data_IF_497988753742
#
_entry.id   IF_497988753742
#
_cell.length_a   1.000
_cell.length_b   1.000
_cell.length_c   1.000
_cell.angle_alpha   90.00
_cell.angle_beta   90.00
_cell.angle_gamma   90.00
#
_symmetry.space_group_name_H-M   'P 1'
#
loop_
_entity.id
_entity.type
_entity.pdbx_description
1 polymer ?
#
# COMPACT_ATOMS: atom_id res chain seq x y z
N UNK A 1 -23.34 -2.69 6.07
CA UNK A 1 -21.87 -2.31 4.93
C UNK A 1 -20.96 -1.67 5.77
N UNK A 2 -20.04 -2.41 6.29
CA UNK A 2 -18.69 -2.13 6.14
C UNK A 2 -17.65 -1.96 5.11
N UNK A 3 -17.42 -1.47 4.64
CA UNK A 3 -16.28 -1.11 3.38
C UNK A 3 -15.43 -0.88 4.20
N UNK A 4 -14.61 -1.58 4.78
CA UNK A 4 -12.99 -1.02 5.52
C UNK A 4 -12.74 -0.59 4.47
N UNK A 5 -12.50 0.52 4.53
CA UNK A 5 -11.78 2.07 3.69
C UNK A 5 -10.52 1.61 4.73
N UNK A 6 -10.26 0.34 4.77
CA UNK A 6 -8.57 0.22 5.45
C UNK A 6 -7.91 1.73 4.81
N UNK A 7 -7.80 2.75 5.41
CA UNK A 7 -7.34 3.62 5.12
C UNK A 7 -5.76 3.06 5.34
N UNK A 8 -4.99 2.13 4.74
CA UNK A 8 -4.27 1.68 4.92
C UNK A 8 -3.18 2.47 4.81
N UNK A 9 -2.19 2.86 6.05
CA UNK A 9 -1.43 3.68 5.71
C UNK A 9 -0.43 3.43 4.12
N UNK A 10 -0.04 4.62 3.53
CA UNK A 10 0.81 4.47 2.67
C UNK A 10 2.22 3.51 3.13
N UNK A 11 2.56 2.61 2.31
CA UNK A 11 4.16 1.89 3.20
C UNK A 11 4.64 1.95 2.05
N UNK A 12 5.48 2.42 2.58
CA UNK A 12 7.15 2.73 1.56
C UNK A 12 7.75 1.58 1.30
N UNK A 13 8.95 1.21 0.52
CA UNK A 13 9.63 0.91 0.60
C UNK A 13 10.83 0.60 1.44
N UNK A 14 11.30 -0.67 2.00
CA UNK A 14 11.52 -0.76 3.48
C UNK A 14 10.64 -1.10 4.61
N UNK A 15 9.38 -0.97 4.78
CA UNK A 15 8.29 -0.73 5.63
C UNK A 15 8.25 -2.41 5.61
N UNK A 16 7.85 -3.00 6.60
CA UNK A 16 7.15 -3.84 6.55
C UNK A 16 5.91 -4.19 6.08
N UNK A 17 5.86 -4.89 5.36
CA UNK A 17 4.21 -4.90 4.52
C UNK A 17 4.54 -4.46 3.01
N UNK A 18 5.42 -3.59 2.83
CA UNK A 18 5.73 -3.13 1.16
C UNK A 18 6.07 -4.70 0.57
N UNK A 19 5.45 -4.59 -0.68
CA UNK A 19 5.62 -5.58 -1.64
C UNK A 19 5.52 -4.96 -2.92
N UNK A 20 6.47 -5.29 -4.06
CA UNK A 20 5.98 -4.97 -5.40
C UNK A 20 5.50 -5.57 -6.23
N UNK A 21 4.65 -6.51 -5.68
CA UNK A 21 3.66 -6.69 -6.12
C UNK A 21 1.75 -5.89 -5.65
N UNK A 22 1.82 -5.06 -4.60
CA UNK A 22 1.41 -4.48 -3.92
C UNK A 22 1.17 -2.66 -4.81
N UNK A 23 2.28 -2.20 -5.39
CA UNK A 23 3.39 -1.10 -5.86
C UNK A 23 3.03 -1.32 -7.34
N UNK A 24 2.27 -1.05 -8.22
CA UNK A 24 1.57 -1.25 -9.39
C UNK A 24 2.81 -0.77 -10.74
N UNK A 25 2.98 0.46 -10.13
CA UNK A 25 4.07 1.56 -10.58
C UNK A 25 5.31 1.43 -10.27
N UNK A 26 5.51 0.91 -9.27
CA UNK A 26 6.78 0.99 -8.80
C UNK A 26 7.67 2.48 -8.06
N UNK A 27 6.73 3.21 -7.71
CA UNK A 27 7.12 4.25 -6.96
C UNK A 27 7.72 4.64 -5.80
N UNK A 28 7.32 3.25 -5.43
CA UNK A 28 7.92 2.97 -4.15
C UNK A 28 6.59 3.43 -2.60
N UNK A 29 5.70 3.79 -2.98
CA UNK A 29 4.47 3.71 -2.42
C UNK A 29 3.21 2.45 -2.53
N UNK A 30 3.38 1.81 -1.60
CA UNK A 30 2.25 0.84 -1.85
C UNK A 30 0.78 1.35 -0.86
N UNK A 31 -0.58 0.84 -2.01
CA UNK A 31 -1.55 0.73 -1.62
C UNK A 31 -2.45 2.21 -1.49
N UNK A 32 -1.52 3.03 -1.61
CA UNK A 32 -2.09 4.87 -1.96
C UNK A 32 -3.45 4.88 -2.06
N UNK A 33 -4.50 3.77 -2.71
CA UNK A 33 -5.80 3.85 -2.85
C UNK A 33 -6.55 2.50 -2.20
#
# INVERSE_FOLDING_TARGET
MRGRKSSRAPIYQGEPGYSTKLDRDKDGIACDK
#
